data_IF_698311204334
#
_entry.id   IF_698311204334
#
_cell.length_a   1.000
_cell.length_b   1.000
_cell.length_c   1.000
_cell.angle_alpha   90.00
_cell.angle_beta   90.00
_cell.angle_gamma   90.00
#
_symmetry.space_group_name_H-M   'P 1'
#
loop_
_entity.id
_entity.type
_entity.pdbx_description
1 polymer ?
#
# COMPACT_ATOMS: atom_id res chain seq x y z
N UNK A 1 50.01 3.56 66.22
CA UNK A 1 50.14 2.49 65.55
C UNK A 1 49.06 1.73 64.17
N UNK A 2 49.01 2.31 63.14
CA UNK A 2 48.10 2.13 62.31
C UNK A 2 48.94 1.02 61.28
N UNK A 3 48.46 -0.19 61.31
CA UNK A 3 48.78 -1.37 60.09
C UNK A 3 47.74 -0.95 58.90
N UNK A 4 48.49 -0.65 57.54
CA UNK A 4 48.19 -0.50 56.02
C UNK A 4 48.03 -2.17 55.42
N UNK A 5 47.17 -3.09 55.79
CA UNK A 5 47.26 -4.08 54.26
C UNK A 5 47.12 -3.54 53.12
N UNK A 6 48.32 -4.22 52.52
CA UNK A 6 47.74 -3.67 50.90
C UNK A 6 47.64 -5.18 50.58
N UNK A 7 46.09 -5.41 49.58
CA UNK A 7 45.42 -5.98 48.80
C UNK A 7 46.06 -5.86 47.21
N UNK A 8 46.60 -6.97 46.89
CA UNK A 8 46.83 -7.29 45.50
C UNK A 8 45.94 -7.83 44.48
N UNK A 9 46.02 -7.06 43.36
CA UNK A 9 45.06 -7.20 42.47
C UNK A 9 45.53 -8.02 41.55
N UNK A 10 45.79 -9.18 41.36
CA UNK A 10 46.12 -9.84 40.51
C UNK A 10 44.94 -10.03 39.10
N UNK A 11 45.68 -8.84 38.24
CA UNK A 11 44.77 -8.79 37.04
C UNK A 11 44.99 -10.61 36.04
N UNK A 12 44.48 -11.42 35.83
CA UNK A 12 44.08 -12.20 35.63
C UNK A 12 43.73 -11.91 33.58
N UNK A 13 44.50 -11.96 32.77
CA UNK A 13 44.60 -11.25 31.55
C UNK A 13 43.25 -12.80 30.71
N UNK A 14 41.80 -13.32 30.58
CA UNK A 14 41.90 -13.91 30.03
C UNK A 14 41.90 -13.45 28.12
N UNK A 15 42.70 -13.88 27.44
CA UNK A 15 42.67 -13.78 26.41
C UNK A 15 41.12 -14.86 25.67
N UNK A 16 40.10 -13.77 25.60
CA UNK A 16 39.11 -13.97 24.42
C UNK A 16 39.38 -14.15 23.06
N UNK A 17 39.94 -15.50 22.68
CA UNK A 17 40.33 -15.63 21.35
C UNK A 17 38.82 -15.71 20.80
N UNK A 18 38.12 -14.04 20.34
CA UNK A 18 37.05 -14.17 19.75
C UNK A 18 37.11 -14.70 18.05
N UNK A 19 36.63 -15.80 17.84
CA UNK A 19 36.60 -16.44 16.36
C UNK A 19 35.80 -15.55 15.95
N UNK A 20 36.60 -14.76 14.91
CA UNK A 20 35.51 -14.22 14.28
C UNK A 20 35.15 -15.06 12.91
N UNK A 21 33.80 -15.65 13.14
CA UNK A 21 33.01 -16.17 12.23
C UNK A 21 32.73 -15.42 11.34
N UNK A 22 34.22 -15.11 10.11
CA UNK A 22 33.15 -14.28 8.97
C UNK A 22 31.87 -14.62 8.75
N UNK A 23 31.03 -13.32 8.45
CA UNK A 23 30.13 -13.88 7.87
C UNK A 23 30.18 -13.96 6.84
N UNK A 24 29.65 -15.04 6.22
CA UNK A 24 29.58 -15.88 4.88
C UNK A 24 28.60 -14.32 4.13
N UNK A 25 29.67 -13.70 3.43
CA UNK A 25 28.72 -12.63 2.74
C UNK A 25 27.37 -13.54 1.79
N UNK A 26 26.14 -13.00 2.21
CA UNK A 26 25.07 -13.31 1.37
C UNK A 26 25.24 -13.57 -0.40
N UNK A 27 25.17 -14.50 -1.23
CA UNK A 27 25.53 -14.36 -1.88
C UNK A 27 24.56 -13.82 -2.76
N UNK A 28 24.95 -13.11 -3.82
CA UNK A 28 24.43 -12.22 -4.69
C UNK A 28 23.43 -12.83 -5.47
N UNK A 29 22.21 -12.26 -5.93
CA UNK A 29 20.75 -12.84 -6.81
C UNK A 29 21.24 -11.43 -8.07
N UNK A 30 21.36 -12.42 -9.31
CA UNK A 30 21.18 -11.65 -10.66
C UNK A 30 20.27 -11.98 -10.80
N UNK A 31 19.61 -11.07 -11.85
CA UNK A 31 18.33 -10.72 -12.47
C UNK A 31 18.36 -10.83 -13.99
N UNK A 32 18.30 -11.55 -14.61
CA UNK A 32 18.39 -11.45 -16.32
C UNK A 32 16.60 -10.77 -17.07
N UNK A 33 16.93 -9.71 -16.98
CA UNK A 33 15.72 -9.12 -17.60
C UNK A 33 15.29 -8.71 -19.22
N UNK A 34 14.93 -9.33 -19.92
CA UNK A 34 14.63 -9.19 -21.31
C UNK A 34 13.70 -7.78 -21.54
N UNK A 35 12.92 -7.69 -20.70
CA UNK A 35 12.08 -5.70 -20.77
C UNK A 35 12.10 -5.94 -19.45
N UNK A 36 12.37 -4.29 -19.02
CA UNK A 36 12.68 -3.30 -18.17
C UNK A 36 11.74 -2.38 -18.39
N UNK A 37 10.43 -2.36 -17.13
CA UNK A 37 9.82 -0.58 -16.85
C UNK A 37 10.93 -0.22 -15.18
N UNK A 38 11.43 0.33 -15.47
CA UNK A 38 12.33 0.71 -14.31
C UNK A 38 11.53 1.46 -13.21
N UNK A 39 10.55 2.10 -13.39
CA UNK A 39 9.18 2.97 -12.84
C UNK A 39 9.34 4.94 -12.84
N UNK A 40 10.80 4.77 -14.02
CA UNK A 40 10.51 6.48 -14.21
C UNK A 40 10.60 6.69 -16.33
N UNK A 41 11.06 5.21 -16.58
CA UNK A 41 11.59 5.85 -17.86
C UNK A 41 9.92 6.41 -18.79
N UNK A 42 10.34 6.42 -19.85
CA UNK A 42 8.69 6.46 -20.58
C UNK A 42 8.07 5.74 -21.91
N UNK A 43 9.29 4.33 -21.46
CA UNK A 43 9.67 3.08 -22.03
C UNK A 43 9.84 1.98 -21.32
N UNK A 44 9.98 0.91 -22.14
CA UNK A 44 11.10 -0.81 -21.68
C UNK A 44 11.80 -0.42 -21.91
N UNK A 45 12.95 -0.51 -20.76
CA UNK A 45 14.47 -0.82 -21.23
C UNK A 45 14.70 -2.13 -21.72
N UNK A 46 15.78 -2.78 -22.93
CA UNK A 46 15.75 -3.99 -23.18
C UNK A 46 16.93 -4.32 -22.92
N UNK A 47 16.89 -5.71 -22.41
CA UNK A 47 18.12 -6.88 -21.54
C UNK A 47 19.09 -5.77 -20.71
N UNK A 48 18.38 -6.23 -19.56
CA UNK A 48 18.92 -5.48 -18.54
C UNK A 48 19.42 -6.12 -17.21
N UNK A 49 20.11 -6.11 -16.49
CA UNK A 49 20.62 -6.78 -15.51
C UNK A 49 20.83 -6.05 -14.17
N UNK A 50 20.19 -7.08 -13.02
CA UNK A 50 19.98 -6.48 -11.90
C UNK A 50 20.77 -7.15 -11.03
N UNK A 51 21.57 -6.73 -10.12
CA UNK A 51 22.27 -7.23 -9.10
C UNK A 51 21.85 -7.02 -8.06
N UNK A 52 21.47 -7.79 -6.79
CA UNK A 52 20.66 -7.62 -5.66
C UNK A 52 22.04 -8.16 -4.40
N UNK A 53 22.06 -7.81 -3.50
CA UNK A 53 22.42 -7.92 -2.22
C UNK A 53 21.64 -7.83 -1.18
N UNK A 54 21.58 -9.04 -0.47
CA UNK A 54 20.61 -9.00 0.85
C UNK A 54 19.15 -8.38 0.27
N UNK A 55 18.66 -7.47 0.78
CA UNK A 55 17.13 -6.93 0.43
C UNK A 55 17.17 -5.79 -0.33
N UNK A 56 18.52 -5.14 -0.81
CA UNK A 56 18.60 -4.19 -1.97
C UNK A 56 19.63 -4.08 -3.02
N UNK A 57 18.80 -3.88 -4.06
CA UNK A 57 19.27 -3.34 -5.23
C UNK A 57 21.06 -2.81 -5.28
N UNK A 58 21.74 -3.91 -5.47
CA UNK A 58 22.75 -3.25 -5.40
C UNK A 58 23.49 -2.72 -6.66
N UNK A 59 22.93 -3.08 -7.96
CA UNK A 59 23.44 -2.51 -9.64
C UNK A 59 22.56 -2.70 -10.37
N UNK A 60 21.75 -1.69 -11.21
CA UNK A 60 20.98 -2.33 -12.37
C UNK A 60 21.77 -1.13 -13.75
N UNK A 61 21.31 -1.83 -14.80
CA UNK A 61 22.01 -1.02 -16.13
C UNK A 61 21.71 -2.34 -17.25
N UNK A 62 22.20 -2.11 -18.27
CA UNK A 62 22.18 -2.64 -19.70
C UNK A 62 23.37 -3.94 -19.22
N UNK A 63 22.60 -5.49 -19.74
CA UNK A 63 23.40 -6.55 -20.06
C UNK A 63 24.52 -6.13 -20.40
N UNK A 64 25.90 -6.50 -19.84
CA UNK A 64 27.21 -6.41 -20.14
C UNK A 64 27.86 -5.74 -20.35
N UNK A 65 27.20 -4.16 -19.60
CA UNK A 65 27.88 -3.24 -18.95
C UNK A 65 28.55 -3.36 -17.04
N UNK A 66 27.35 -4.69 -16.42
CA UNK A 66 27.62 -4.38 -15.39
C UNK A 66 28.10 -6.31 -15.05
N UNK A 67 29.24 -6.17 -14.30
CA UNK A 67 29.76 -7.76 -13.91
C UNK A 67 29.35 -8.54 -13.10
N UNK A 68 28.63 -9.39 -13.40
CA UNK A 68 27.90 -10.71 -12.58
C UNK A 68 28.18 -10.76 -11.83
N UNK A 69 29.11 -11.02 -9.98
CA UNK A 69 29.90 -11.53 -9.12
C UNK A 69 29.43 -12.92 -9.24
N UNK A 70 30.75 -13.16 -8.70
CA UNK A 70 31.26 -14.84 -8.76
C UNK A 70 30.30 -15.41 -7.91
N UNK A 71 29.69 -16.47 -8.19
CA UNK A 71 29.17 -17.54 -7.13
C UNK A 71 27.21 -16.45 -7.17
N UNK A 72 26.99 -16.20 -7.73
CA UNK A 72 25.76 -15.39 -7.74
C UNK A 72 24.60 -16.06 -8.02
N UNK A 73 23.27 -15.99 -7.78
CA UNK A 73 22.37 -17.02 -7.84
C UNK A 73 21.48 -15.94 -8.99
N UNK A 74 21.59 -16.68 -10.45
CA UNK A 74 21.14 -16.32 -11.28
C UNK A 74 19.83 -16.87 -11.62
N UNK A 75 18.82 -15.56 -11.79
CA UNK A 75 17.44 -15.33 -12.04
C UNK A 75 16.83 -15.07 -13.93
N UNK A 76 16.91 -16.15 -14.52
CA UNK A 76 16.55 -16.12 -16.12
C UNK A 76 14.83 -15.29 -16.45
N UNK A 77 14.73 -14.12 -16.52
CA UNK A 77 13.38 -13.61 -17.11
C UNK A 77 13.68 -12.77 -18.37
N UNK A 78 14.74 -13.48 -18.82
CA UNK A 78 14.59 -13.06 -20.71
C UNK A 78 13.92 -12.99 -21.21
N UNK A 79 12.57 -14.25 -21.25
CA UNK A 79 11.60 -14.34 -21.99
C UNK A 79 10.56 -13.29 -21.12
N UNK A 80 10.60 -12.32 -20.25
CA UNK A 80 9.47 -11.66 -19.42
C UNK A 80 9.64 -10.50 -19.51
N UNK A 81 9.05 -9.23 -19.07
CA UNK A 81 9.21 -7.95 -18.62
C UNK A 81 8.95 -8.09 -17.05
N UNK A 82 10.54 -7.30 -16.88
CA UNK A 82 10.35 -7.34 -14.75
C UNK A 82 10.18 -5.27 -14.47
N UNK A 83 9.31 -5.52 -13.70
CA UNK A 83 8.70 -4.05 -13.01
C UNK A 83 8.93 -3.94 -11.62
N UNK A 84 8.71 -2.71 -10.73
CA UNK A 84 9.00 -2.66 -9.64
C UNK A 84 7.71 -3.61 -8.81
N UNK A 85 7.71 -3.75 -7.67
CA UNK A 85 6.66 -4.43 -6.87
C UNK A 85 5.65 -3.95 -6.76
N UNK A 86 4.33 -4.17 -7.21
CA UNK A 86 3.72 -3.20 -7.02
C UNK A 86 3.37 -2.76 -5.81
N UNK A 87 2.18 -1.61 -5.70
CA UNK A 87 2.10 -0.47 -4.57
C UNK A 87 0.31 -0.35 -4.53
N UNK A 88 -0.68 -1.55 -3.76
CA UNK A 88 -1.97 -0.66 -3.36
C UNK A 88 -2.07 0.41 -2.22
N UNK A 89 -2.12 1.84 -2.76
CA UNK A 89 -2.50 3.04 -2.39
C UNK A 89 -3.18 2.93 -1.26
N UNK A 90 -4.34 2.10 -1.10
CA UNK A 90 -5.65 2.33 -0.62
C UNK A 90 -6.55 1.20 -0.09
N UNK A 91 -6.11 0.69 0.90
CA UNK A 91 -5.72 -1.18 1.01
C UNK A 91 -6.99 -1.41 2.14
N UNK A 92 -7.70 -1.86 2.54
CA UNK A 92 -8.56 -2.59 4.16
C UNK A 92 -8.06 -4.28 4.40
N UNK A 93 -6.80 -4.78 4.83
CA UNK A 93 -6.50 -5.84 5.21
C UNK A 93 -7.45 -6.39 5.99
N UNK A 94 -8.16 -5.89 6.68
CA UNK A 94 -9.16 -6.38 7.44
C UNK A 94 -10.51 -6.16 7.36
N UNK A 95 -11.10 -5.50 5.88
CA UNK A 95 -12.38 -5.96 5.44
C UNK A 95 -12.74 -6.85 4.76
N UNK A 96 -13.48 -7.93 5.47
CA UNK A 96 -13.36 -9.38 4.87
C UNK A 96 -14.71 -9.21 4.73
N UNK A 97 -14.84 -9.90 3.29
CA UNK A 97 -15.87 -9.83 2.52
C UNK A 97 -17.26 -11.12 3.12
N UNK A 98 -17.96 -11.71 2.25
CA UNK A 98 -18.71 -12.81 2.74
C UNK A 98 -18.39 -13.25 3.99
N UNK A 99 -18.10 -13.52 4.59
CA UNK A 99 -17.76 -14.72 5.45
C UNK A 99 -19.33 -14.70 6.34
N UNK A 100 -19.46 -16.10 6.19
CA UNK A 100 -20.79 -17.01 7.14
C UNK A 100 -20.65 -15.90 8.47
N UNK A 101 -21.72 -14.75 8.86
CA UNK A 101 -22.14 -14.32 10.05
C UNK A 101 -21.56 -12.65 9.56
N UNK A 102 -20.77 -12.54 8.29
CA UNK A 102 -20.50 -10.93 8.17
C UNK A 102 -21.88 -10.37 7.80
N UNK A 103 -22.70 -9.62 8.59
CA UNK A 103 -24.40 -9.18 8.45
C UNK A 103 -24.38 -8.24 6.62
N UNK A 104 -25.52 -8.03 6.29
CA UNK A 104 -25.44 -8.36 4.70
C UNK A 104 -25.02 -6.54 4.15
N UNK A 105 -23.94 -5.73 5.11
CA UNK A 105 -23.35 -4.62 5.18
C UNK A 105 -21.67 -5.53 5.25
N UNK A 106 -21.01 -5.78 4.13
CA UNK A 106 -19.97 -5.93 4.10
C UNK A 106 -18.84 -5.22 3.49
N UNK A 107 -19.64 -4.04 3.71
CA UNK A 107 -18.81 -2.62 3.41
C UNK A 107 -18.16 -2.12 4.54
N UNK A 108 -18.51 -2.69 6.16
CA UNK A 108 -18.00 -2.61 6.88
C UNK A 108 -16.53 -3.19 7.45
N UNK A 109 -15.32 -2.44 7.50
CA UNK A 109 -14.55 -3.14 8.35
C UNK A 109 -14.47 -3.51 9.59
N UNK A 110 -14.02 -4.98 9.44
CA UNK A 110 -14.45 -5.87 10.86
C UNK A 110 -13.89 -5.18 12.15
N UNK A 111 -14.34 -3.84 12.86
CA UNK A 111 -13.71 -3.15 13.96
C UNK A 111 -14.59 -3.98 15.30
N UNK A 112 -13.92 -4.83 16.22
CA UNK A 112 -14.69 -5.53 16.92
C UNK A 112 -15.54 -4.24 18.39
N UNK A 113 -16.20 -4.61 18.16
CA UNK A 113 -17.18 -4.20 18.92
C UNK A 113 -18.30 -4.99 19.60
N UNK A 114 -18.01 -4.79 20.91
CA UNK A 114 -19.12 -6.46 21.70
C UNK A 114 -20.24 -6.13 20.68
N UNK A 115 -20.62 -7.36 20.63
CA UNK A 115 -21.69 -7.67 19.50
C UNK A 115 -21.24 -8.52 17.91
N UNK A 116 -20.21 -7.69 17.58
CA UNK A 116 -19.37 -8.13 16.25
C UNK A 116 -19.27 -9.38 16.21
N UNK A 117 -19.36 -10.52 15.43
CA UNK A 117 -19.15 -12.13 15.16
C UNK A 117 -17.96 -12.64 15.39
N UNK A 118 -16.98 -11.73 15.46
CA UNK A 118 -15.56 -11.91 15.01
C UNK A 118 -14.58 -11.02 16.28
N UNK A 119 -13.91 -12.03 16.88
CA UNK A 119 -12.70 -11.47 17.61
C UNK A 119 -11.10 -10.61 16.92
N UNK A 120 -10.61 -9.90 17.70
CA UNK A 120 -9.56 -8.81 17.11
C UNK A 120 -8.66 -10.32 16.39
N UNK A 121 -8.21 -11.61 17.17
CA UNK A 121 -7.55 -12.32 16.91
C UNK A 121 -8.04 -13.15 15.50
N UNK A 122 -8.99 -13.54 15.74
CA UNK A 122 -9.97 -14.06 14.17
C UNK A 122 -9.79 -12.89 13.32
N UNK A 123 -9.99 -12.03 13.26
CA UNK A 123 -9.67 -11.00 12.14
C UNK A 123 -8.33 -10.37 11.91
N UNK A 124 -7.25 -10.64 12.81
CA UNK A 124 -6.30 -10.77 11.85
C UNK A 124 -5.91 -12.32 11.18
N UNK A 125 -5.80 -12.68 11.68
CA UNK A 125 -5.63 -14.45 10.92
C UNK A 125 -6.36 -14.18 9.13
N UNK A 126 -7.40 -13.36 9.28
CA UNK A 126 -8.65 -13.80 8.10
C UNK A 126 -7.28 -12.42 7.52
N UNK A 127 -7.02 -11.08 8.26
CA UNK A 127 -6.30 -9.92 6.96
C UNK A 127 -4.72 -10.86 6.79
N UNK A 128 -4.51 -11.88 7.60
CA UNK A 128 -2.94 -12.60 6.87
C UNK A 128 -2.83 -12.97 5.75
N UNK A 129 -4.54 -13.82 5.66
CA UNK A 129 -4.66 -14.56 4.11
C UNK A 129 -4.86 -13.31 3.37
N UNK A 130 -5.67 -12.05 3.38
CA UNK A 130 -5.73 -10.93 2.62
C UNK A 130 -4.36 -10.33 2.10
N UNK A 131 -3.21 -10.12 2.95
CA UNK A 131 -2.11 -9.51 3.34
C UNK A 131 -0.86 -10.77 1.82
N UNK A 132 -1.06 -12.15 2.45
CA UNK A 132 -0.66 -13.14 1.65
C UNK A 132 -1.22 -13.36 0.11
N UNK A 133 -2.63 -12.89 0.35
CA UNK A 133 -3.07 -12.98 -1.49
C UNK A 133 -2.49 -11.84 -2.54
N UNK A 134 -2.65 -10.50 -1.90
CA UNK A 134 -2.10 -9.16 -2.01
C UNK A 134 -0.52 -9.47 -2.81
N UNK A 135 0.37 -10.21 -1.32
CA UNK A 135 1.73 -10.51 -2.11
C UNK A 135 2.16 -11.48 -3.55
N UNK A 136 1.10 -12.21 -3.20
CA UNK A 136 1.19 -13.32 -4.06
C UNK A 136 0.56 -13.08 -5.85
N UNK A 137 0.36 -12.04 -5.78
CA UNK A 137 -1.06 -11.13 -6.83
C UNK A 137 0.11 -10.15 -7.48
N UNK A 138 1.03 -9.85 -6.38
CA UNK A 138 2.46 -9.13 -6.99
C UNK A 138 2.73 -7.32 -6.32
N UNK A 139 1.52 -7.04 -5.33
CA UNK A 139 2.17 -6.01 -4.68
C UNK A 139 2.33 -6.17 -2.97
N UNK A 140 3.43 -5.53 -3.35
CA UNK A 140 4.68 -5.93 -2.52
C UNK A 140 4.88 -4.91 -1.19
N UNK A 141 4.01 -3.68 -1.64
CA UNK A 141 3.88 -3.13 -0.89
C UNK A 141 2.03 -2.16 -0.87
N UNK A 142 1.88 -2.37 0.39
CA UNK A 142 0.29 -1.47 0.32
C UNK A 142 0.20 -0.35 1.86
N UNK A 143 -0.86 0.20 1.65
CA UNK A 143 -0.97 1.37 2.61
C UNK A 143 -2.59 0.89 3.06
N UNK A 144 -2.36 0.40 4.28
CA UNK A 144 -3.95 -0.11 5.31
C UNK A 144 -4.71 1.36 5.64
N UNK A 145 -6.19 1.70 5.68
CA UNK A 145 -6.25 3.23 5.30
C UNK A 145 -7.69 2.54 6.77
N UNK A 146 -7.20 1.78 8.07
CA UNK A 146 -8.00 2.15 8.94
C UNK A 146 -8.14 0.03 9.22
N UNK A 147 -7.79 -0.17 10.47
CA UNK A 147 -8.33 -1.49 11.07
C UNK A 147 -9.28 -1.10 12.09
N UNK A 148 -9.69 -1.99 12.87
CA UNK A 148 -10.15 -1.76 14.59
C UNK A 148 -8.64 -1.61 15.37
N UNK A 149 -8.91 -0.87 15.94
CA UNK A 149 -7.60 -0.88 17.49
C UNK A 149 -6.71 -0.97 16.65
N UNK A 150 -5.38 -1.54 17.32
CA UNK A 150 -3.63 -1.83 16.24
C UNK A 150 -3.62 -3.11 15.72
N UNK A 151 -4.71 -3.60 15.13
CA UNK A 151 -4.29 -5.06 14.89
C UNK A 151 -3.86 -4.90 13.42
N UNK A 152 -4.10 -3.92 12.75
CA UNK A 152 -2.97 -3.35 11.69
C UNK A 152 -1.43 -3.35 11.93
N UNK A 153 -1.40 -2.73 12.99
CA UNK A 153 0.06 -2.56 13.77
C UNK A 153 0.38 -4.42 13.78
N UNK A 154 0.08 -4.99 14.83
CA UNK A 154 0.17 -6.31 14.82
C UNK A 154 0.80 -7.04 13.48
N UNK A 155 -0.16 -7.01 12.41
CA UNK A 155 0.25 -7.62 10.79
C UNK A 155 0.76 -7.00 10.24
N UNK A 156 1.18 -5.69 10.39
CA UNK A 156 2.28 -4.94 9.89
C UNK A 156 4.24 -5.64 10.51
N UNK A 157 3.77 -5.71 11.80
CA UNK A 157 5.07 -6.16 12.91
C UNK A 157 5.42 -7.86 12.22
N UNK A 158 3.79 -8.75 12.63
CA UNK A 158 4.17 -9.83 12.03
C UNK A 158 5.10 -10.50 10.69
N UNK A 159 4.78 -9.09 9.87
CA UNK A 159 4.72 -9.34 8.29
C UNK A 159 6.68 -9.03 8.38
N UNK A 160 6.81 -7.95 9.07
CA UNK A 160 8.37 -7.40 8.85
C UNK A 160 8.89 -8.45 9.79
N UNK A 161 8.95 -9.01 11.06
CA UNK A 161 9.90 -10.07 11.24
C UNK A 161 9.58 -11.63 11.15
N UNK A 162 8.75 -11.67 10.07
CA UNK A 162 8.80 -12.77 8.92
C UNK A 162 8.56 -13.69 9.49
N UNK A 163 7.22 -13.74 10.21
CA UNK A 163 6.36 -14.73 11.06
C UNK A 163 5.43 -15.03 10.04
N UNK A 164 4.43 -13.87 9.19
CA UNK A 164 3.72 -14.27 8.28
C UNK A 164 4.40 -13.84 6.81
N UNK A 165 3.86 -14.34 5.49
CA UNK A 165 3.91 -13.80 4.06
C UNK A 165 3.21 -12.32 4.34
N UNK A 166 3.45 -11.26 3.43
CA UNK A 166 2.70 -10.00 2.90
C UNK A 166 3.68 -8.89 2.84
N UNK A 167 2.72 -8.02 2.54
CA UNK A 167 3.37 -6.63 1.71
C UNK A 167 4.01 -5.89 2.71
N UNK A 168 5.17 -4.75 2.41
CA UNK A 168 5.68 -4.19 3.35
C UNK A 168 4.14 -3.29 3.64
N UNK A 169 3.83 -3.20 5.03
CA UNK A 169 2.89 -2.16 4.89
C UNK A 169 3.27 -0.70 5.93
N UNK A 170 2.02 -0.18 5.23
CA UNK A 170 1.81 1.32 6.18
C UNK A 170 0.69 1.46 6.80
N UNK A 171 0.16 1.66 8.11
CA UNK A 171 -0.92 1.55 8.66
C UNK A 171 -1.47 2.96 9.05
N UNK A 172 -2.63 3.04 9.41
CA UNK A 172 -3.16 3.98 10.37
C UNK A 172 -4.13 3.85 11.47
N UNK A 173 -4.10 2.34 11.95
CA UNK A 173 -4.78 2.48 12.96
C UNK A 173 -6.18 2.64 12.81
N UNK A 174 -6.71 3.43 13.67
CA UNK A 174 -8.13 3.78 13.32
C UNK A 174 -8.38 4.74 13.26
N UNK A 175 -9.54 4.78 11.68
CA UNK A 175 -9.65 6.36 11.14
C UNK A 175 -10.42 7.32 11.89
N UNK A 176 -9.69 8.11 11.94
CA UNK A 176 -11.09 10.03 12.65
C UNK A 176 -12.20 10.24 11.77
N UNK A 177 -13.52 10.32 12.43
CA UNK A 177 -14.54 10.70 11.90
C UNK A 177 -15.44 11.86 13.09
N UNK A 178 -16.16 12.99 12.29
CA UNK A 178 -16.95 13.47 13.13
C UNK A 178 -18.24 12.70 13.61
N UNK A 179 -18.86 12.66 14.59
CA UNK A 179 -19.96 11.94 15.68
C UNK A 179 -21.34 11.84 14.87
N UNK A 180 -20.99 13.15 13.91
CA UNK A 180 -22.81 13.10 12.97
C UNK A 180 -22.55 11.88 12.08
N UNK A 181 -21.80 11.13 11.78
CA UNK A 181 -21.62 9.91 10.84
C UNK A 181 -21.61 8.62 11.24
N UNK A 182 -22.32 8.73 12.57
CA UNK A 182 -22.40 7.60 13.40
C UNK A 182 -21.36 6.92 14.04
N UNK A 183 -21.66 6.33 14.69
CA UNK A 183 -20.65 5.57 16.09
C UNK A 183 -19.64 4.01 15.55
N UNK A 184 -19.81 3.75 14.33
CA UNK A 184 -19.35 2.78 13.65
C UNK A 184 -17.80 2.70 13.40
N UNK A 185 -16.99 2.16 13.98
CA UNK A 185 -15.42 1.89 14.14
C UNK A 185 -14.96 3.21 13.53
N UNK A 186 -14.65 4.10 14.28
CA UNK A 186 -13.70 4.64 14.05
C UNK A 186 -13.60 6.12 15.65
N UNK A 187 -12.41 6.84 15.63
CA UNK A 187 -12.55 7.28 16.85
C UNK A 187 -13.36 8.93 16.14
N UNK A 188 -14.23 8.86 17.09
CA UNK A 188 -15.57 10.29 16.72
C UNK A 188 -14.32 11.88 17.42
N UNK A 189 -14.38 12.34 16.49
CA UNK A 189 -13.49 13.85 16.65
C UNK A 189 -14.84 15.30 16.86
N UNK A 190 -15.23 15.49 17.95
CA UNK A 190 -16.40 16.56 17.23
C UNK A 190 -15.14 17.93 18.16
N UNK A 191 -14.23 18.35 17.98
CA UNK A 191 -13.61 19.56 18.65
C UNK A 191 -12.00 19.60 17.90
N UNK A 192 -11.15 20.67 17.45
CA UNK A 192 -10.30 20.66 17.23
C UNK A 192 -9.17 20.00 18.52
N UNK A 193 -9.71 20.24 20.00
CA UNK A 193 -8.92 19.35 20.73
C UNK A 193 -8.60 18.03 20.61
N UNK A 194 -9.69 17.34 20.50
CA UNK A 194 -10.25 16.18 20.19
C UNK A 194 -8.94 15.42 19.27
N UNK A 195 -9.69 16.03 18.01
CA UNK A 195 -8.35 15.53 17.00
C UNK A 195 -6.97 15.67 16.98
N UNK A 196 -6.41 16.90 17.92
CA UNK A 196 -4.77 16.64 17.89
C UNK A 196 -4.34 15.83 19.15
N UNK A 197 -5.69 15.72 20.01
CA UNK A 197 -5.44 14.19 21.07
C UNK A 197 -5.44 12.70 20.14
N UNK A 198 -6.13 12.97 19.24
CA UNK A 198 -6.30 11.51 18.42
C UNK A 198 -5.45 11.14 17.46
N UNK A 199 -4.47 12.20 17.40
CA UNK A 199 -3.71 11.99 16.06
C UNK A 199 -2.21 11.66 17.08
N UNK A 200 -2.12 12.19 18.22
CA UNK A 200 -1.22 11.61 19.38
C UNK A 200 -1.48 10.16 19.82
N UNK A 201 -2.42 9.85 19.51
CA UNK A 201 -2.54 8.23 20.06
C UNK A 201 -2.09 7.36 19.80
N UNK A 202 -2.98 7.70 17.39
CA UNK A 202 -2.86 6.93 17.08
C UNK A 202 -1.37 6.72 16.68
N UNK A 203 -0.43 7.79 17.05
CA UNK A 203 1.27 7.76 16.60
C UNK A 203 1.87 6.62 17.95
N UNK A 204 1.31 6.99 18.85
CA UNK A 204 1.95 6.28 20.07
C UNK A 204 1.10 5.11 19.84
N UNK A 205 0.11 4.75 19.03
CA UNK A 205 -0.16 3.17 18.85
C UNK A 205 0.08 2.20 17.73
N UNK A 206 1.15 3.35 17.02
CA UNK A 206 1.85 2.89 16.14
C UNK A 206 1.62 3.11 14.36
N UNK A 207 0.93 4.13 14.50
CA UNK A 207 0.36 4.55 13.34
C UNK A 207 1.41 5.13 12.42
N UNK A 208 1.26 4.68 10.98
CA UNK A 208 2.60 5.27 10.34
C UNK A 208 1.86 6.84 9.88
N UNK A 209 0.67 6.86 10.00
CA UNK A 209 -0.28 8.06 8.93
C UNK A 209 -1.30 8.60 9.68
N UNK A 210 -2.54 9.15 9.48
CA UNK A 210 -3.68 9.65 9.59
C UNK A 210 -4.64 9.43 9.09
N UNK A 211 -5.27 8.86 9.02
CA UNK A 211 -6.63 8.65 8.28
C UNK A 211 -7.66 9.60 8.89
N UNK A 212 -8.69 10.14 7.37
CA UNK A 212 -9.36 10.76 8.64
C UNK A 212 -10.74 10.40 7.24
N UNK A 213 -12.02 10.19 7.81
CA UNK A 213 -13.10 9.89 6.98
C UNK A 213 -14.11 11.60 6.69
N UNK A 214 -13.84 11.82 5.81
CA UNK A 214 -14.18 12.99 5.95
C UNK A 214 -15.35 13.41 5.49
N UNK A 215 -15.81 12.42 4.25
CA UNK A 215 -17.26 12.21 3.97
C UNK A 215 -18.19 11.07 4.94
N UNK A 216 -19.56 11.59 5.04
CA UNK A 216 -20.49 10.21 5.17
C UNK A 216 -20.98 9.89 3.87
N UNK A 217 -20.84 8.60 3.35
CA UNK A 217 -21.12 7.87 2.21
C UNK A 217 -22.65 7.53 2.83
N UNK A 218 -23.04 6.89 3.70
CA UNK A 218 -24.04 5.96 4.06
C UNK A 218 -24.74 6.10 5.49
N UNK A 219 -24.09 6.71 6.47
CA UNK A 219 -24.40 6.95 8.03
C UNK A 219 -25.35 7.30 8.05
N UNK A 220 -26.01 8.94 7.21
CA UNK A 220 -27.01 9.64 7.28
C UNK A 220 -27.65 10.47 5.48
N UNK A 221 -28.59 9.32 5.48
CA UNK A 221 -29.18 9.72 3.71
C UNK A 221 -29.86 11.36 3.95
N UNK A 222 -29.55 11.94 5.21
CA UNK A 222 -29.99 13.07 4.68
C UNK A 222 -28.86 13.94 4.89
N UNK A 223 -27.95 13.85 5.13
CA UNK A 223 -26.48 14.48 5.07
C UNK A 223 -25.93 15.11 3.36
N UNK A 224 -26.69 13.87 2.36
CA UNK A 224 -26.55 13.56 1.07
C UNK A 224 -24.97 12.92 0.77
N UNK A 225 -24.83 12.70 -0.19
CA UNK A 225 -23.34 12.28 -0.96
C UNK A 225 -21.81 13.49 -0.69
N UNK A 226 -21.06 13.27 -0.09
CA UNK A 226 -19.93 13.84 -0.10
C UNK A 226 -20.09 15.34 1.34
N UNK A 227 -21.42 15.06 1.76
CA UNK A 227 -20.90 15.98 2.89
C UNK A 227 -20.57 15.83 3.97
N UNK A 228 -19.47 16.88 4.60
CA UNK A 228 -18.65 16.76 5.73
C UNK A 228 -19.10 15.75 6.78
N UNK A 229 -18.22 15.35 8.08
CA UNK A 229 -18.52 14.62 9.05
C UNK A 229 -18.02 15.79 9.92
N UNK A 230 -17.02 16.36 9.75
CA UNK A 230 -16.03 17.33 10.99
C UNK A 230 -16.20 18.65 9.74
N UNK A 231 -16.20 19.79 10.61
CA UNK A 231 -15.73 20.81 10.45
C UNK A 231 -14.49 21.45 10.00
N UNK A 232 -14.33 22.29 9.28
CA UNK A 232 -12.95 22.96 8.80
C UNK A 232 -12.32 22.89 9.70
N UNK A 233 -12.46 23.21 11.08
CA UNK A 233 -11.63 23.58 11.96
C UNK A 233 -10.97 22.14 12.38
N UNK A 234 -11.89 21.14 12.71
CA UNK A 234 -11.62 20.37 13.09
C UNK A 234 -10.23 19.62 12.05
N UNK A 235 -10.89 19.05 10.71
CA UNK A 235 -9.92 18.57 9.89
C UNK A 235 -8.65 19.60 9.64
N UNK A 236 -8.50 20.85 10.00
CA UNK A 236 -7.08 21.15 9.96
C UNK A 236 -6.36 21.36 11.28
N UNK A 237 -7.05 20.93 12.49
CA UNK A 237 -6.71 20.44 13.51
C UNK A 237 -5.61 19.20 13.66
N UNK A 238 -6.62 18.34 12.58
CA UNK A 238 -6.04 17.05 12.70
C UNK A 238 -4.67 17.02 11.69
N UNK A 239 -4.98 17.81 10.51
CA UNK A 239 -3.65 17.89 9.43
C UNK A 239 -2.34 18.66 10.67
N UNK A 240 -2.50 19.73 10.73
CA UNK A 240 -1.76 20.58 11.16
C UNK A 240 -1.05 19.89 12.45
N UNK A 241 -1.57 18.91 13.07
CA UNK A 241 -0.69 18.45 14.48
C UNK A 241 -0.54 16.94 13.72
N UNK A 242 -0.70 16.17 12.92
CA UNK A 242 -0.33 14.61 12.18
C UNK A 242 1.30 15.48 10.83
N UNK A 243 1.31 17.08 10.35
CA UNK A 243 2.28 17.25 9.54
C UNK A 243 3.68 17.98 10.89
N UNK A 244 2.98 18.41 12.05
CA UNK A 244 4.16 18.57 12.98
C UNK A 244 4.63 17.64 13.40
N UNK A 245 4.21 16.49 13.48
CA UNK A 245 4.65 15.35 13.88
C UNK A 245 5.51 14.36 12.40
N UNK A 246 5.21 15.23 11.66
CA UNK A 246 6.04 14.78 10.17
C UNK A 246 5.54 13.42 9.99
N UNK A 247 4.34 13.28 10.09
CA UNK A 247 3.25 12.08 9.21
C UNK A 247 2.05 13.04 7.98
N UNK A 248 1.72 12.11 7.42
CA UNK A 248 0.67 11.71 6.20
C UNK A 248 -0.52 12.03 6.89
N UNK A 249 -1.41 12.92 6.15
CA UNK A 249 -2.87 12.75 6.34
C UNK A 249 -3.49 12.26 4.98
N UNK A 250 -4.78 11.21 5.16
CA UNK A 250 -5.02 10.50 3.72
C UNK A 250 -6.85 10.93 4.06
N UNK A 251 -7.85 11.49 3.46
CA UNK A 251 -8.92 12.05 3.72
C UNK A 251 -9.77 11.16 2.75
N UNK A 252 -10.99 10.54 3.23
CA UNK A 252 -11.27 10.14 2.17
C UNK A 252 -13.08 10.85 2.30
N UNK A 253 -12.90 11.52 1.36
CA UNK A 253 -13.89 12.67 0.97
C UNK A 253 -15.29 12.18 -0.23
N UNK A 254 -14.78 11.72 -0.55
CA UNK A 254 -15.75 11.31 -1.89
C UNK A 254 -16.24 12.57 -3.27
N UNK A 255 -16.71 13.43 -2.68
CA UNK A 255 -17.39 14.36 -3.21
C UNK A 255 -17.85 15.64 -2.52
N UNK A 256 -17.87 16.78 -3.50
CA UNK A 256 -18.62 18.09 -2.87
C UNK A 256 -18.21 18.95 -2.00
N UNK A 257 -18.37 19.04 -1.36
CA UNK A 257 -18.18 20.11 0.01
C UNK A 257 -16.83 19.37 0.88
N UNK A 258 -17.22 18.30 1.25
CA UNK A 258 -15.91 17.50 1.52
C UNK A 258 -14.66 17.42 1.06
N UNK A 259 -14.98 17.46 -0.41
CA UNK A 259 -13.67 17.52 -1.21
C UNK A 259 -12.86 18.86 -0.71
N UNK A 260 -13.68 19.78 -1.10
CA UNK A 260 -13.05 20.89 -0.94
C UNK A 260 -12.61 21.23 0.35
N UNK A 261 -13.07 20.71 1.37
CA UNK A 261 -12.49 21.07 2.87
C UNK A 261 -11.74 20.33 3.25
N UNK A 262 -11.61 19.20 2.50
CA UNK A 262 -10.31 18.46 2.69
C UNK A 262 -8.85 18.61 1.96
N UNK A 263 -8.96 19.66 0.84
CA UNK A 263 -7.93 20.11 0.14
C UNK A 263 -7.45 21.70 0.98
N UNK A 264 -8.54 22.25 1.32
CA UNK A 264 -8.49 23.39 2.26
C UNK A 264 -8.21 23.44 3.80
N UNK A 265 -8.04 22.33 4.44
CA UNK A 265 -7.09 21.76 5.49
C UNK A 265 -5.96 20.95 5.61
N UNK A 266 -5.71 20.97 3.87
CA UNK A 266 -3.90 20.62 3.94
C UNK A 266 -4.13 18.89 3.57
N UNK A 267 -4.88 17.97 3.81
CA UNK A 267 -4.66 17.01 3.86
C UNK A 267 -3.75 16.45 2.22
N UNK A 268 -2.87 15.15 2.71
CA UNK A 268 -1.52 14.91 1.73
C UNK A 268 -2.37 14.28 0.60
N UNK A 269 -3.43 13.25 0.99
CA UNK A 269 -4.02 12.35 -0.49
C UNK A 269 -5.61 12.54 -0.08
N UNK A 270 -6.83 12.47 -1.21
CA UNK A 270 -8.14 12.22 -1.07
C UNK A 270 -8.02 11.15 -1.68
N UNK A 271 -8.90 10.08 -0.95
CA UNK A 271 -9.50 8.84 -0.95
C UNK A 271 -10.94 8.64 -1.87
N UNK A 272 -10.75 8.12 -2.72
CA UNK A 272 -11.82 7.15 -3.67
C UNK A 272 -12.62 8.49 -3.76
N UNK A 273 -12.24 9.44 -4.50
CA UNK A 273 -12.79 10.47 -4.96
C UNK A 273 -13.64 9.72 -6.19
N UNK A 274 -15.09 10.08 -5.93
CA UNK A 274 -15.88 9.75 -6.96
C UNK A 274 -16.54 11.55 -7.88
N UNK A 275 -16.86 12.65 -7.04
CA UNK A 275 -16.83 13.65 -7.67
C UNK A 275 -16.35 14.93 -7.24
N UNK A 276 -15.44 15.61 -8.56
CA UNK A 276 -14.66 16.27 -8.04
C UNK A 276 -14.54 17.62 -9.28
N UNK A 277 -14.83 18.87 -9.06
CA UNK A 277 -15.25 19.73 -9.86
C UNK A 277 -13.94 20.75 -10.28
N UNK A 278 -13.68 21.31 -11.44
CA UNK A 278 -12.65 21.45 -12.25
C UNK A 278 -11.75 22.58 -11.04
N UNK A 279 -12.36 23.37 -10.28
CA UNK A 279 -11.52 24.16 -9.04
C UNK A 279 -10.91 23.67 -8.13
N UNK A 280 -11.58 22.50 -7.95
CA UNK A 280 -11.01 21.86 -6.36
C UNK A 280 -9.66 20.99 -7.04
N UNK A 281 -9.87 20.29 -8.70
CA UNK A 281 -8.98 19.47 -9.51
C UNK A 281 -7.68 20.69 -9.42
N UNK A 282 -7.89 21.74 -10.14
CA UNK A 282 -6.74 22.47 -10.01
C UNK A 282 -6.24 23.25 -8.34
N UNK A 283 -6.89 23.74 -7.35
CA UNK A 283 -5.98 23.02 -5.84
C UNK A 283 -5.41 22.10 -5.71
N UNK A 284 -5.54 21.02 -6.34
CA UNK A 284 -5.30 19.63 -6.19
C UNK A 284 -3.76 19.49 -6.82
N UNK A 285 -3.46 20.16 -7.93
CA UNK A 285 -2.74 20.49 -8.78
C UNK A 285 -1.71 21.15 -8.25
N UNK A 286 -2.15 22.51 -7.36
CA UNK A 286 -1.25 23.73 -7.55
C UNK A 286 -0.93 23.16 -5.79
N UNK A 287 -1.78 22.25 -5.07
CA UNK A 287 -1.06 22.00 -3.80
C UNK A 287 -0.29 20.18 -3.57
N UNK A 288 -0.31 20.08 -4.92
CA UNK A 288 0.74 18.71 -5.06
C UNK A 288 -0.25 17.30 -4.45
N UNK A 289 -1.27 17.84 -3.75
CA UNK A 289 -2.04 16.72 -3.04
C UNK A 289 -2.14 15.22 -4.08
N UNK A 290 -2.54 14.29 -3.67
CA UNK A 290 -2.23 13.32 -4.41
C UNK A 290 -4.03 12.49 -4.65
N UNK A 291 -4.40 12.29 -5.40
CA UNK A 291 -5.92 11.55 -5.20
C UNK A 291 -5.70 9.69 -5.60
N UNK A 292 -6.87 9.02 -5.01
CA UNK A 292 -7.01 7.60 -5.31
C UNK A 292 -8.48 8.16 -5.42
N UNK A 293 -9.04 6.62 -6.59
CA UNK A 293 -10.57 6.75 -6.62
C UNK A 293 -11.02 5.17 -6.88
N UNK A 294 -10.23 4.20 -6.74
CA UNK A 294 -10.98 3.12 -6.30
C UNK A 294 -12.05 2.79 -8.00
N UNK A 295 -11.87 2.65 -9.68
CA UNK A 295 -12.33 2.63 -10.07
C UNK A 295 -13.72 1.53 -10.50
N UNK A 296 -13.09 0.35 -10.27
CA UNK A 296 -13.61 -1.15 -10.43
C UNK A 296 -14.80 -1.06 -9.55
N UNK A 297 -14.28 -1.16 -7.95
CA UNK A 297 -15.03 -1.34 -7.32
C UNK A 297 -16.00 -0.08 -6.96
N UNK A 298 -16.15 1.17 -7.45
CA UNK A 298 -17.14 2.21 -7.86
C UNK A 298 -18.46 1.56 -8.55
N UNK A 299 -17.32 1.34 -9.94
CA UNK A 299 -18.36 0.60 -11.08
C UNK A 299 -19.37 -0.39 -10.69
N UNK A 300 -18.99 -1.66 -9.49
CA UNK A 300 -19.32 -2.36 -9.27
C UNK A 300 -20.17 -2.31 -8.32
N UNK A 301 -20.22 -1.25 -7.51
CA UNK A 301 -21.56 -0.87 -6.46
C UNK A 301 -22.37 -0.04 -7.32
N UNK A 302 -22.00 0.58 -7.74
CA UNK A 302 -23.02 1.29 -8.85
C UNK A 302 -24.29 0.57 -9.74
N UNK A 303 -23.66 -0.30 -9.71
CA UNK A 303 -25.18 -1.52 -10.09
C UNK A 303 -26.32 -1.35 -9.06
N UNK A 304 -26.23 -1.21 -8.21
CA UNK A 304 -26.89 -1.53 -6.95
C UNK A 304 -27.34 -0.27 -5.83
N UNK A 305 -27.07 0.89 -6.66
CA UNK A 305 -27.48 2.61 -6.20
C UNK A 305 -28.40 3.04 -7.02
N UNK A 306 -29.12 3.72 -6.43
CA UNK A 306 -30.13 4.38 -7.52
C UNK A 306 -29.05 6.56 -7.66
N UNK A 307 -27.57 6.43 -7.44
CA UNK A 307 -26.65 7.04 -7.61
C UNK A 307 -25.95 6.47 -8.95
N UNK A 308 -25.24 8.45 -9.52
CA UNK A 308 -24.55 7.65 -10.65
C UNK A 308 -23.26 7.59 -10.30
N UNK A 309 -22.71 7.13 -9.62
CA UNK A 309 -21.45 7.19 -9.04
C UNK A 309 -20.57 6.39 -10.08
N UNK A 310 -20.68 5.80 -10.92
CA UNK A 310 -19.68 5.16 -11.83
C UNK A 310 -19.58 6.30 -12.82
N UNK A 311 -20.68 7.54 -13.65
CA UNK A 311 -20.30 8.57 -14.55
C UNK A 311 -19.84 9.32 -13.71
N UNK A 312 -19.89 9.71 -12.49
CA UNK A 312 -19.32 11.05 -12.09
C UNK A 312 -17.92 10.68 -11.81
N UNK A 313 -17.52 9.40 -11.20
CA UNK A 313 -16.10 8.74 -10.83
C UNK A 313 -15.46 8.81 -12.32
N UNK A 314 -15.52 8.34 -13.33
CA UNK A 314 -15.14 8.02 -14.58
C UNK A 314 -15.03 9.82 -15.13
N UNK A 315 -15.76 10.70 -14.88
CA UNK A 315 -15.45 11.85 -15.44
C UNK A 315 -14.94 12.75 -14.66
N UNK A 316 -14.74 12.56 -13.14
CA UNK A 316 -13.47 12.86 -12.28
C UNK A 316 -12.14 12.80 -12.81
N UNK A 317 -11.72 11.24 -12.55
CA UNK A 317 -10.99 10.66 -13.52
C UNK A 317 -9.99 11.02 -14.56
N UNK A 318 -11.09 11.30 -15.48
CA UNK A 318 -10.49 11.82 -16.55
C UNK A 318 -10.11 13.36 -16.70
N UNK A 319 -10.79 13.86 -16.07
CA UNK A 319 -10.61 15.35 -15.31
C UNK A 319 -9.31 15.61 -14.58
N UNK A 320 -9.06 14.91 -13.67
CA UNK A 320 -8.25 14.55 -13.32
C UNK A 320 -6.56 14.06 -13.90
N UNK A 321 -6.65 13.16 -14.66
CA UNK A 321 -5.99 12.88 -15.35
C UNK A 321 -5.24 13.98 -16.33
N UNK A 322 -6.31 14.62 -17.43
CA UNK A 322 -5.89 15.70 -18.11
C UNK A 322 -5.25 16.82 -17.38
N UNK A 323 -5.61 16.94 -16.06
CA UNK A 323 -5.04 18.45 -15.47
C UNK A 323 -3.54 18.15 -14.98
N UNK A 324 -3.30 16.59 -14.86
CA UNK A 324 -1.71 15.89 -14.15
C UNK A 324 -2.11 16.05 -13.00
N UNK A 325 -3.28 15.61 -12.19
CA UNK A 325 -2.94 15.44 -10.93
C UNK A 325 -1.87 13.61 -11.00
N UNK A 326 -1.57 13.95 -9.61
CA UNK A 326 -0.57 12.51 -9.30
C UNK A 326 -1.82 11.96 -8.49
N UNK A 327 -2.26 10.50 -9.76
CA UNK A 327 -3.35 9.57 -8.82
C UNK A 327 -2.11 8.27 -8.99
N UNK A 328 -2.38 8.00 -7.62
CA UNK A 328 -2.28 6.90 -7.12
C UNK A 328 -3.14 5.76 -6.78
N UNK A 329 -2.17 4.76 -7.27
CA UNK A 329 -3.21 3.19 -7.62
C UNK A 329 -4.50 2.96 -6.19
N UNK A 330 -5.52 2.30 -6.41
CA UNK A 330 -5.79 2.31 -5.52
C UNK A 330 -7.45 1.21 -6.01
N UNK A 331 -7.59 0.19 -5.38
CA UNK A 331 -9.02 -0.46 -5.60
C UNK A 331 -9.49 -0.67 -4.70
N UNK A 332 -9.31 -0.44 -3.71
CA UNK A 332 -10.56 -0.54 -2.15
C UNK A 332 -10.56 -2.21 -2.17
N UNK A 333 -9.71 -2.80 -2.12
CA UNK A 333 -10.40 -4.56 -2.21
C UNK A 333 -11.62 -5.17 -0.80
N UNK A 334 -12.06 -5.83 -1.21
CA UNK A 334 -13.14 -6.00 -0.16
C UNK A 334 -13.20 -7.30 0.50
N UNK A 335 -11.98 -8.25 0.82
CA UNK A 335 -11.74 -9.20 1.09
C UNK A 335 -11.36 -10.43 0.30
N UNK A 336 -11.22 -11.59 0.98
CA UNK A 336 -10.57 -12.33 0.15
C UNK A 336 -11.56 -13.95 -0.90
N UNK A 337 -12.65 -13.54 -1.15
CA UNK A 337 -13.57 -14.41 -1.57
C UNK A 337 -15.32 -14.26 -0.93
N UNK A 338 -16.30 -14.47 -1.70
CA UNK A 338 -17.52 -13.67 -1.92
C UNK A 338 -18.18 -14.08 -2.54
N UNK A 339 -19.61 -13.88 -2.23
CA UNK A 339 -20.56 -13.54 -3.24
C UNK A 339 -21.07 -12.39 -3.29
N UNK A 340 -20.32 -11.18 -2.50
CA UNK A 340 -19.91 -9.85 -3.24
C UNK A 340 -19.39 -9.61 -4.39
N UNK A 341 -20.02 -9.00 -5.64
CA UNK A 341 -19.24 -8.69 -6.49
C UNK A 341 -17.98 -7.95 -6.32
N UNK A 342 -16.51 -8.70 -6.61
CA UNK A 342 -15.00 -8.25 -6.32
C UNK A 342 -14.84 -6.81 -6.82
N UNK A 343 -13.47 -6.18 -6.71
CA UNK A 343 -12.19 -6.92 -6.57
C UNK A 343 -11.98 -7.50 -5.07
N UNK A 344 -11.01 -8.72 -4.97
CA UNK A 344 -10.96 -9.20 -3.64
C UNK A 344 -9.12 -8.69 -3.24
N UNK A 345 -9.08 -9.15 -2.59
CA UNK A 345 -7.27 -9.15 -2.13
C UNK A 345 -7.27 -10.37 -3.33
N UNK A 346 -6.01 -10.21 -4.23
CA UNK A 346 -5.35 -10.74 -5.35
C UNK A 346 -5.80 -10.64 -6.20
N UNK A 347 -6.75 -9.68 -6.46
CA UNK A 347 -7.44 -9.48 -7.86
C UNK A 347 -7.49 -7.84 -7.90
N UNK A 348 -6.61 -7.22 -7.56
CA UNK A 348 -6.69 -6.20 -7.35
C UNK A 348 -6.29 -4.97 -8.81
N UNK A 349 -5.21 -5.81 -9.50
CA UNK A 349 -4.80 -5.49 -11.00
C UNK A 349 -5.74 -5.28 -11.84
N UNK A 350 -7.01 -6.21 -11.72
CA UNK A 350 -8.27 -5.21 -12.86
C UNK A 350 -8.08 -3.81 -12.59
N UNK A 351 -7.77 -3.01 -11.82
CA UNK A 351 -8.10 -1.80 -11.53
C UNK A 351 -7.18 -1.05 -12.80
N UNK A 352 -6.37 -1.50 -13.19
CA UNK A 352 -5.20 -1.05 -14.07
C UNK A 352 -5.65 -0.98 -15.77
N UNK A 353 -7.23 -2.10 -15.81
CA UNK A 353 -7.42 -1.95 -17.30
C UNK A 353 -8.42 -1.23 -17.15
N UNK A 354 -9.12 -0.61 -15.69
CA UNK A 354 -10.17 0.39 -15.88
C UNK A 354 -9.66 1.31 -15.53
N UNK A 355 -8.62 1.84 -15.24
CA UNK A 355 -7.84 3.20 -15.56
C UNK A 355 -7.13 3.48 -17.14
N UNK A 356 -7.23 2.25 -17.90
CA UNK A 356 -6.55 3.13 -18.73
C UNK A 356 -7.80 2.81 -19.76
N UNK A 357 -9.06 2.37 -19.72
CA UNK A 357 -10.50 2.43 -19.95
C UNK A 357 -10.83 3.79 -19.33
N UNK A 358 -11.07 4.55 -18.99
CA UNK A 358 -10.81 5.64 -18.71
C UNK A 358 -10.16 7.33 -19.12
N UNK A 359 -8.72 6.50 -19.66
CA UNK A 359 -8.15 7.58 -20.14
C UNK A 359 -6.58 7.63 -19.83
N UNK A 360 -5.81 6.57 -18.95
CA UNK A 360 -4.69 6.88 -18.75
C UNK A 360 -3.83 6.24 -20.05
N UNK A 361 -2.82 6.11 -20.18
CA UNK A 361 -1.79 5.42 -20.78
C UNK A 361 -1.28 3.74 -19.95
N UNK A 362 -0.92 2.71 -20.15
CA UNK A 362 -0.45 1.85 -19.97
C UNK A 362 0.59 1.88 -18.66
N UNK A 363 1.54 3.14 -19.52
CA UNK A 363 2.29 3.22 -18.61
C UNK A 363 2.20 4.51 -17.14
N UNK A 364 1.23 5.48 -17.58
CA UNK A 364 0.50 5.77 -16.46
C UNK A 364 -0.09 5.07 -15.56
N UNK A 365 -0.76 4.22 -15.50
CA UNK A 365 -1.46 3.30 -14.96
C UNK A 365 -0.21 2.51 -14.14
N UNK A 366 0.67 2.22 -14.84
CA UNK A 366 1.48 1.52 -14.34
C UNK A 366 2.29 1.78 -12.88
N UNK A 367 2.63 3.19 -13.29
CA UNK A 367 3.35 4.79 -12.65
C UNK A 367 2.26 4.69 -11.01
N UNK A 368 1.43 4.70 -11.31
CA UNK A 368 0.25 5.17 -10.58
C UNK A 368 0.61 4.27 -9.05
N UNK A 369 0.74 2.65 -9.40
CA UNK A 369 1.02 1.88 -8.44
C UNK A 369 2.34 1.21 -8.53
N UNK A 370 3.78 2.27 -8.79
CA UNK A 370 4.63 2.11 -8.85
C UNK A 370 5.30 3.59 -7.92
N UNK A 371 6.42 3.94 -8.75
CA UNK A 371 6.74 5.23 -8.78
C UNK A 371 5.96 6.72 -7.65
N UNK A 372 4.50 6.78 -8.42
CA UNK A 372 3.70 7.34 -7.86
C UNK A 372 2.85 7.19 -6.62
N UNK A 373 2.80 5.26 -6.84
CA UNK A 373 2.25 5.14 -5.35
C UNK A 373 3.58 4.91 -4.49
N UNK A 374 4.59 5.29 -4.42
CA UNK A 374 5.53 5.03 -3.68
C UNK A 374 5.58 6.45 -2.84
N UNK A 375 5.62 7.53 -3.62
CA UNK A 375 5.90 8.90 -3.85
C UNK A 375 4.18 9.26 -2.62
N UNK A 376 3.06 8.49 -3.26
CA UNK A 376 2.19 8.69 -2.31
C UNK A 376 2.09 8.47 -0.85
N UNK A 377 2.79 7.51 -0.64
CA UNK A 377 2.71 6.54 1.18
C UNK A 377 4.17 7.34 1.65
N UNK A 378 4.65 8.08 0.42
CA UNK A 378 6.19 8.94 1.34
C UNK A 378 7.46 7.63 1.53
N UNK A 379 7.11 6.63 0.47
CA UNK A 379 8.48 5.40 -0.06
C UNK A 379 8.73 5.90 -0.75
N UNK A 380 8.94 6.59 -1.62
CA UNK A 380 9.77 6.93 -3.25
C UNK A 380 11.33 6.81 -3.06
N UNK A 381 11.97 7.04 -2.02
CA UNK A 381 13.13 6.81 -1.58
C UNK A 381 13.94 4.92 -1.39
N UNK A 382 12.62 4.22 -1.24
CA UNK A 382 12.77 2.50 -0.57
C UNK A 382 12.25 1.92 -1.69
N UNK A 383 11.05 2.60 -2.17
CA UNK A 383 10.22 1.39 -3.24
C UNK A 383 9.85 2.16 -4.84
N UNK A 384 9.15 1.91 -5.51
CA UNK A 384 8.62 1.93 -6.29
C UNK A 384 9.03 2.31 -8.15
N UNK A 385 10.69 2.02 -7.21
CA UNK A 385 11.39 1.65 -8.90
C UNK A 385 13.02 1.34 -8.49
N UNK A 386 13.47 1.01 -9.39
CA UNK A 386 14.28 -0.50 -9.88
C UNK A 386 15.33 0.66 -9.85
N UNK A 387 15.87 1.38 -8.68
CA UNK A 387 17.06 1.85 -8.69
C UNK A 387 18.10 1.68 -7.33
N UNK A 388 19.29 1.31 -7.86
CA UNK A 388 20.67 1.25 -6.41
C UNK A 388 20.16 1.58 -5.43
N UNK A 389 20.03 0.86 -4.03
CA UNK A 389 19.90 1.00 -2.97
C UNK A 389 18.39 0.71 -2.63
N UNK A 390 17.53 0.67 -2.92
CA UNK A 390 16.02 0.64 -3.07
C UNK A 390 15.94 -0.76 -2.72
N UNK A 391 14.62 -1.05 -1.81
CA UNK A 391 14.44 -2.44 -2.19
C UNK A 391 13.95 -3.47 -3.57
N UNK A 392 14.51 -4.40 -3.04
CA UNK A 392 14.14 -5.60 -4.15
C UNK A 392 13.15 -5.84 -4.29
N UNK A 393 12.38 -4.99 -4.59
CA UNK A 393 10.51 -5.91 -4.88
C UNK A 393 10.35 -5.75 -6.17
N UNK A 394 10.48 -6.96 -6.56
CA UNK A 394 9.89 -6.61 -8.23
C UNK A 394 8.92 -7.87 -8.52
N UNK A 395 8.17 -7.32 -9.22
CA UNK A 395 7.15 -8.39 -10.38
C UNK A 395 7.67 -8.68 -11.65
N UNK A 396 7.27 -10.06 -12.28
CA UNK A 396 7.41 -10.12 -14.30
C UNK A 396 6.13 -11.05 -14.56
N UNK A 397 5.93 -10.68 -15.86
CA UNK A 397 5.00 -10.62 -16.27
C UNK A 397 5.51 -11.46 -18.24
N UNK A 398 4.82 -12.11 -18.38
CA UNK A 398 5.36 -13.17 -19.31
C UNK A 398 4.92 -11.93 -20.96
N UNK A 399 3.93 -10.75 -21.08
CA UNK A 399 3.86 -9.91 -22.28
C UNK A 399 4.51 -8.56 -21.85
N UNK A 400 3.76 -7.61 -22.70
CA UNK A 400 4.33 -6.52 -22.58
C UNK A 400 3.33 -5.22 -21.71
N UNK A 401 3.19 -5.02 -20.86
CA UNK A 401 2.15 -4.36 -20.52
C UNK A 401 1.86 -3.07 -20.60
N UNK A 402 3.29 -2.37 -20.84
CA UNK A 402 2.99 -1.36 -22.21
C UNK A 402 2.16 -1.04 -23.11
N UNK A 403 2.07 -2.34 -23.67
CA UNK A 403 0.98 -2.69 -25.11
C UNK A 403 -0.32 -3.36 -24.68
N UNK A 404 -0.54 -4.07 -23.36
CA UNK A 404 -1.81 -4.76 -22.52
C UNK A 404 -1.26 -4.83 -20.97
N UNK A 405 -2.10 -3.54 -20.60
CA UNK A 405 -2.29 -3.79 -19.49
C UNK A 405 -2.86 -4.75 -18.53
N UNK A 406 -3.42 -5.77 -18.96
CA UNK A 406 -3.99 -7.10 -18.40
C UNK A 406 -2.74 -7.78 -18.01
N UNK A 407 -2.25 -7.82 -18.64
CA UNK A 407 -0.74 -8.76 -18.19
C UNK A 407 -0.37 -8.45 -16.56
N UNK A 408 -0.67 -7.56 -15.84
CA UNK A 408 -0.39 -7.51 -14.34
C UNK A 408 -1.57 -8.50 -14.02
N UNK A 409 -2.54 -8.50 -14.13
CA UNK A 409 -3.51 -9.71 -14.06
C UNK A 409 -2.90 -11.19 -14.12
N UNK A 410 -1.60 -11.16 -14.44
CA UNK A 410 -1.64 -12.72 -14.66
C UNK A 410 0.09 -12.64 -14.29
N UNK A 411 0.50 -12.26 -12.95
CA UNK A 411 1.90 -12.16 -12.63
C UNK A 411 2.44 -13.43 -12.35
N UNK A 412 3.58 -13.91 -13.11
CA UNK A 412 4.33 -15.07 -12.53
C UNK A 412 5.68 -15.08 -11.60
N UNK A 413 6.11 -13.90 -11.87
CA UNK A 413 7.06 -13.35 -10.63
C UNK A 413 7.11 -12.88 -9.57
N UNK A 414 7.33 -12.75 -8.66
CA UNK A 414 7.12 -11.73 -7.29
C UNK A 414 8.21 -12.22 -6.66
N UNK A 415 9.30 -10.86 -6.27
CA UNK A 415 10.36 -10.80 -5.30
C UNK A 415 9.47 -9.37 -4.19
N UNK A 416 10.02 -10.14 -2.97
CA UNK A 416 10.11 -8.74 -2.14
C UNK A 416 11.64 -9.08 -1.22
N UNK A 417 11.97 -7.74 -1.15
CA UNK A 417 13.51 -7.89 -0.18
C UNK A 417 14.14 -9.19 -0.93
N UNK A 418 14.64 -9.32 -1.78
CA UNK A 418 15.32 -10.36 -2.25
C UNK A 418 14.88 -11.30 -2.48
N UNK A 419 13.98 -11.64 -1.95
CA UNK A 419 13.20 -13.44 -1.47
C UNK A 419 12.15 -14.09 -2.94
N UNK A 420 12.31 -14.61 -3.30
CA UNK A 420 11.44 -14.87 -3.94
C UNK A 420 10.12 -15.98 -3.75
N UNK A 421 8.92 -14.90 -3.77
CA UNK A 421 8.07 -15.30 -2.90
C UNK A 421 6.85 -16.37 -4.21
N UNK A 422 7.20 -15.72 -5.85
CA UNK A 422 6.45 -16.92 -7.06
C UNK A 422 7.40 -16.92 -7.92
N UNK A 423 7.40 -17.83 -8.62
CA UNK A 423 8.47 -17.79 -9.65
C UNK A 423 7.77 -19.22 -10.63
N UNK A 424 7.12 -18.76 -11.67
CA UNK A 424 6.51 -19.85 -12.97
C UNK A 424 6.83 -19.85 -13.64
N UNK A 425 7.79 -19.21 -14.34
CA UNK A 425 8.80 -18.91 -15.17
C UNK A 425 9.63 -20.34 -15.22
N UNK A 426 9.94 -20.50 -13.55
CA UNK A 426 11.25 -21.82 -13.18
C UNK A 426 10.23 -23.27 -13.65
N UNK A 427 8.83 -23.24 -13.62
CA UNK A 427 8.36 -24.20 -13.65
C UNK A 427 7.99 -25.29 -14.54
N UNK A 428 8.58 -24.32 -16.24
CA UNK A 428 8.47 -24.83 -17.35
C UNK A 428 9.42 -26.37 -17.64
N UNK A 429 10.73 -26.85 -16.92
CA UNK A 429 11.57 -27.65 -17.13
C UNK A 429 11.61 -28.59 -15.91
N UNK A 430 11.06 -28.83 -15.17
CA UNK A 430 10.90 -29.95 -13.82
C UNK A 430 9.23 -30.66 -13.69
N UNK A 431 8.89 -31.66 -14.19
CA UNK A 431 7.74 -32.30 -13.75
C UNK A 431 8.38 -33.22 -12.76
N UNK A 432 8.98 -32.64 -11.39
CA UNK A 432 9.36 -33.58 -10.34
C UNK A 432 7.85 -34.37 -9.40
N UNK A 433 7.52 -35.31 -10.00
CA UNK A 433 7.01 -36.57 -9.93
C UNK A 433 6.86 -36.12 -8.18
N UNK A 434 5.51 -36.27 -7.55
CA UNK A 434 5.46 -36.39 -6.03
C UNK A 434 4.69 -37.25 -5.81
N UNK A 435 5.16 -38.86 -5.36
CA UNK A 435 4.70 -39.77 -5.28
C UNK A 435 4.57 -39.49 -3.42
#
# INVERSE_FOLDING_TARGET
MKRQSAIGFVLLALGLGGSWLGAQGQKATVILAGRLFDGKSDRLLSNQLIVIQGDRIAEVGPAGSITIPAGAQEIDLRNATVLPGLIEGHNHMFKIGDHPGAGADASVPLVIEPGTPFSTPYSTLLASVNARLDLESGFTTARDLSSGGTADVDLRNAINEGIIPGPRMRVATEGLRGSIAGPRYFHLVDSPYEGRKQVRIQLKNGADFIKIYAAGIRANPALGYGAPTMTLEEEQAIVDEAHRQGVRVACTAHAGVAVRQSIEAGCDSLELVTDIDAESVRMVVEKGIFMTFGLTITKIQAKSQNFPMAELSKASFQRAVKAGVKIAFSVNATGAHGKQAGPYHGEEAVEFATMVEYGMTPLQAIRSATSVGAENIGWGDRVGSIEKGKFADFVGVSGDPAIDVTELERVKFVMKGGQIVRNDFASSGASLGRK
#
